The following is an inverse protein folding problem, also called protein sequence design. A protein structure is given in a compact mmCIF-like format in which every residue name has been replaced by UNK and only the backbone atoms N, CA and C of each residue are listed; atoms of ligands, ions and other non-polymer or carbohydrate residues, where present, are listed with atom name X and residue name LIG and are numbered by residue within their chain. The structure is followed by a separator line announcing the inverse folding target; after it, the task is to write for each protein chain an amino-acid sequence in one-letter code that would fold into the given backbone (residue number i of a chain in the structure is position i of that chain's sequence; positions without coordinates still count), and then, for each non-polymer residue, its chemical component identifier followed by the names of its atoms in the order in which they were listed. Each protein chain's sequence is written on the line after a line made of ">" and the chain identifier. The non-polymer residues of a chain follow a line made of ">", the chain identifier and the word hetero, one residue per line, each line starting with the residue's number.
data_IF_615636830912
#
_entry.id   IF_615636830912
#
_cell.length_a   1.000
_cell.length_b   1.000
_cell.length_c   1.000
_cell.angle_alpha   90.00
_cell.angle_beta   90.00
_cell.angle_gamma   90.00
#
_symmetry.space_group_name_H-M   'P 1'
#
loop_
_entity.id
_entity.type
_entity.pdbx_description
1 polymer ?
#
# COMPACT_ATOMS: atom_id res chain seq x y z
N UNK A 1 -22.57 15.36 10.87
CA UNK A 1 -22.27 14.10 11.24
C UNK A 1 -20.88 13.82 10.33
N UNK A 2 -19.96 13.49 10.79
CA UNK A 2 -18.65 13.34 9.74
C UNK A 2 -18.58 12.02 10.17
N UNK A 3 -18.38 11.67 9.22
CA UNK A 3 -17.56 9.83 8.93
C UNK A 3 -15.94 9.79 8.99
N UNK A 4 -15.35 10.79 8.71
CA UNK A 4 -14.07 10.66 8.88
C UNK A 4 -13.80 9.61 7.81
N UNK A 5 -12.45 8.78 8.37
CA UNK A 5 -11.93 7.29 8.23
C UNK A 5 -12.78 6.32 7.83
N UNK A 6 -13.92 6.51 8.45
CA UNK A 6 -14.40 5.04 8.58
C UNK A 6 -14.36 4.36 7.28
N UNK A 7 -15.03 4.83 6.12
CA UNK A 7 -14.80 4.14 4.53
C UNK A 7 -13.53 3.79 4.37
N UNK A 8 -12.76 4.65 4.38
CA UNK A 8 -11.58 4.55 4.09
C UNK A 8 -10.84 2.88 4.32
N UNK A 9 -11.00 2.89 5.97
CA UNK A 9 -10.84 1.64 6.77
C UNK A 9 -11.39 0.38 6.07
N UNK A 10 -12.49 0.59 5.71
CA UNK A 10 -13.55 -0.78 5.02
C UNK A 10 -12.75 -0.83 3.91
N UNK A 11 -12.15 0.28 3.15
CA UNK A 11 -11.43 -0.29 1.56
C UNK A 11 -10.55 -0.96 2.14
N UNK A 12 -9.11 -0.58 3.04
CA UNK A 12 -8.37 -1.30 3.08
C UNK A 12 -8.67 -2.73 3.61
N UNK A 13 -9.50 -2.77 4.23
CA UNK A 13 -9.93 -3.95 4.84
C UNK A 13 -10.18 -5.03 3.51
N UNK A 14 -10.81 -4.42 2.55
CA UNK A 14 -11.15 -5.36 1.54
C UNK A 14 -10.30 -5.89 0.73
N UNK A 15 -9.23 -4.77 0.47
CA UNK A 15 -8.04 -5.27 -0.30
C UNK A 15 -7.15 -5.87 0.24
N UNK A 16 -7.40 -6.06 1.69
CA UNK A 16 -6.49 -7.13 2.55
C UNK A 16 -7.00 -8.50 2.73
N UNK A 17 -8.21 -8.18 2.55
CA UNK A 17 -8.98 -9.55 2.20
C UNK A 17 -8.69 -9.94 1.02
N UNK A 18 -8.63 -9.53 -0.83
CA UNK A 18 -8.39 -9.68 -1.93
C UNK A 18 -6.88 -10.24 -1.38
N UNK A 19 -6.25 -10.24 -1.41
CA UNK A 19 -5.26 -10.40 -1.06
C UNK A 19 -4.47 -11.41 -0.61
N UNK A 20 -5.80 -12.27 0.62
CA UNK A 20 -5.63 -13.43 0.76
C UNK A 20 -5.82 -14.71 -0.24
N UNK A 21 -7.08 -14.09 -0.98
CA UNK A 21 -7.14 -15.25 -2.40
C UNK A 21 -6.07 -15.40 -3.39
N UNK A 22 -5.55 -14.06 -3.36
CA UNK A 22 -4.55 -14.11 -4.76
C UNK A 22 -3.25 -14.83 -4.18
N UNK A 23 -3.26 -14.85 -2.77
CA UNK A 23 -1.86 -15.53 -2.07
C UNK A 23 -1.76 -16.72 -2.02
N UNK A 24 -2.62 -17.46 -3.13
CA UNK A 24 -2.93 -18.72 -3.30
C UNK A 24 -1.44 -19.24 -4.00
N UNK A 25 -0.01 -20.10 -3.76
CA UNK A 25 0.70 -20.34 -4.55
C UNK A 25 0.00 -21.10 -6.04
N UNK A 26 0.83 -20.26 -6.94
CA UNK A 26 0.78 -20.68 -7.97
C UNK A 26 1.15 -21.53 -8.98
N UNK A 27 2.27 -22.02 -8.16
CA UNK A 27 3.69 -22.72 -7.98
C UNK A 27 3.63 -24.34 -8.15
N UNK A 28 2.05 -24.86 -7.11
CA UNK A 28 1.83 -25.69 -6.39
C UNK A 28 0.97 -26.55 -7.43
N UNK A 29 0.52 -25.82 -8.83
CA UNK A 29 -0.20 -26.48 -9.87
C UNK A 29 0.61 -26.83 -10.96
N UNK A 30 0.24 -27.82 -11.76
CA UNK A 30 0.72 -28.08 -12.94
C UNK A 30 0.19 -29.06 -13.67
N UNK A 31 -0.14 -28.79 -14.76
CA UNK A 31 -1.16 -29.12 -16.13
C UNK A 31 0.09 -29.81 -17.08
N UNK A 32 -0.02 -31.19 -17.22
CA UNK A 32 0.88 -31.63 -18.37
C UNK A 32 0.61 -31.34 -19.93
N UNK A 33 1.26 -30.90 -20.44
CA UNK A 33 1.18 -30.63 -21.74
C UNK A 33 1.97 -31.71 -22.93
N UNK A 34 1.92 -31.39 -24.43
CA UNK A 34 2.56 -31.73 -25.23
C UNK A 34 2.45 -33.50 -25.04
N UNK A 35 1.17 -34.08 -25.09
CA UNK A 35 1.35 -35.53 -24.78
C UNK A 35 2.60 -36.15 -23.53
N UNK A 36 2.30 -35.31 -22.55
CA UNK A 36 3.37 -35.66 -21.03
C UNK A 36 4.49 -35.47 -21.59
N UNK A 37 5.42 -34.64 -22.45
CA UNK A 37 6.63 -34.45 -23.09
C UNK A 37 7.25 -32.97 -21.78
N UNK A 38 6.11 -32.47 -21.32
CA UNK A 38 6.06 -31.26 -20.15
C UNK A 38 5.16 -32.17 -19.22
N UNK A 39 5.67 -32.78 -18.59
CA UNK A 39 4.87 -33.45 -17.31
C UNK A 39 4.57 -32.50 -15.96
N UNK A 40 5.65 -31.58 -16.14
CA UNK A 40 5.96 -30.79 -15.07
C UNK A 40 6.12 -29.24 -15.25
N UNK A 41 5.46 -28.27 -14.92
CA UNK A 41 5.32 -26.75 -15.58
C UNK A 41 5.09 -26.14 -13.85
N UNK A 42 5.92 -24.97 -14.15
CA UNK A 42 5.53 -23.93 -13.04
C UNK A 42 4.91 -22.81 -12.94
N UNK A 43 4.00 -22.54 -13.18
CA UNK A 43 2.85 -21.92 -14.05
C UNK A 43 3.55 -20.37 -12.94
N UNK A 44 4.29 -19.77 -13.44
CA UNK A 44 5.34 -18.92 -12.86
C UNK A 44 5.23 -17.41 -13.60
N UNK A 45 4.54 -17.24 -14.61
CA UNK A 45 4.04 -16.56 -15.26
C UNK A 45 2.68 -16.02 -14.78
N UNK A 46 1.86 -17.00 -14.40
CA UNK A 46 0.66 -16.32 -13.47
C UNK A 46 1.06 -16.03 -11.81
N UNK A 47 2.32 -16.61 -11.18
CA UNK A 47 2.85 -16.15 -9.89
C UNK A 47 3.11 -14.77 -10.20
N UNK A 48 3.99 -14.31 -11.33
CA UNK A 48 4.26 -13.24 -11.38
C UNK A 48 3.43 -11.99 -11.25
N UNK A 49 2.32 -12.02 -12.35
CA UNK A 49 1.29 -11.21 -12.04
C UNK A 49 0.33 -11.27 -10.91
N UNK A 50 0.03 -12.22 -10.53
CA UNK A 50 -0.90 -11.66 -9.16
C UNK A 50 -0.16 -10.89 -8.22
N UNK A 51 1.42 -11.06 -8.42
CA UNK A 51 2.18 -9.93 -7.01
C UNK A 51 1.92 -9.00 -7.40
N UNK A 52 2.09 -8.38 -8.63
CA UNK A 52 1.45 -6.38 -8.91
C UNK A 52 0.29 -6.27 -8.88
N UNK A 53 -0.83 -7.32 -8.70
CA UNK A 53 -1.76 -6.79 -7.92
C UNK A 53 -1.83 -6.75 -6.75
N UNK A 54 -1.34 -7.61 -5.95
CA UNK A 54 -0.84 -7.38 -4.48
C UNK A 54 -0.14 -6.37 -4.37
N UNK A 55 0.80 -5.98 -5.03
CA UNK A 55 1.51 -4.87 -4.58
C UNK A 55 0.93 -3.72 -4.66
N UNK A 56 -0.05 -3.67 -5.95
CA UNK A 56 -0.91 -2.55 -5.88
C UNK A 56 -2.09 -2.39 -4.93
N UNK A 57 -2.42 -3.48 -4.20
CA UNK A 57 -3.58 -3.43 -3.00
C UNK A 57 -2.95 -3.21 -2.03
N UNK A 58 -1.81 -3.33 -1.95
CA UNK A 58 -0.70 -3.15 -0.34
C UNK A 58 -0.60 -1.59 -0.37
N UNK A 59 -0.55 -1.10 -1.70
CA UNK A 59 0.22 0.42 -1.72
C UNK A 59 -1.11 1.31 -1.39
N UNK A 60 -2.38 0.92 -1.76
CA UNK A 60 -3.40 1.34 -1.37
C UNK A 60 -3.61 1.23 -0.07
N UNK A 61 -3.69 0.25 0.62
CA UNK A 61 -3.22 -0.07 2.12
C UNK A 61 -2.58 1.20 3.06
N UNK A 62 -1.43 1.11 2.40
CA UNK A 62 -0.46 1.83 3.23
C UNK A 62 -0.43 3.40 3.09
N UNK A 63 -1.10 3.69 2.00
CA UNK A 63 -1.97 5.18 1.92
C UNK A 63 -2.64 5.55 2.94
N UNK A 64 -3.77 4.82 2.50
CA UNK A 64 -5.03 4.72 3.28
C UNK A 64 -4.25 5.07 5.25
N UNK A 65 -3.29 4.38 5.70
CA UNK A 65 -2.98 3.89 7.32
C UNK A 65 -1.70 5.35 6.95
N UNK A 66 -1.09 6.35 6.06
CA UNK A 66 -0.70 7.27 5.94
C UNK A 66 -1.44 8.15 6.51
N UNK A 67 -2.57 8.28 5.51
CA UNK A 67 -3.51 9.24 5.88
C UNK A 67 -3.97 9.70 7.35
N UNK A 68 -4.57 8.00 7.70
CA UNK A 68 -4.96 7.90 9.23
C UNK A 68 -3.80 8.47 10.00
N UNK A 69 -2.93 7.95 10.01
CA UNK A 69 -1.24 8.06 11.04
C UNK A 69 -1.30 10.14 11.07
N UNK A 70 -1.17 10.58 10.01
CA UNK A 70 -0.84 12.06 9.68
C UNK A 70 -2.31 12.96 10.47
N UNK A 71 -3.31 12.26 10.37
CA UNK A 71 -4.39 13.14 10.80
C UNK A 71 -4.14 12.70 12.32
N UNK A 72 -4.05 11.64 12.43
CA UNK A 72 -3.99 10.88 14.31
C UNK A 72 -2.42 11.93 15.22
N UNK A 73 -1.56 12.36 14.21
CA UNK A 73 -0.61 13.22 14.81
C UNK A 73 -0.93 14.74 14.77
N UNK A 74 -1.85 15.11 13.63
CA UNK A 74 -2.31 16.53 13.63
C UNK A 74 -3.25 16.89 15.38
N UNK A 75 -4.27 15.91 15.41
CA UNK A 75 -5.02 16.13 16.73
C UNK A 75 -4.44 15.77 17.91
N UNK A 76 -3.34 15.52 17.74
CA UNK A 76 -2.24 15.50 18.84
C UNK A 76 -1.78 16.65 19.49
N UNK A 77 -1.78 17.75 18.13
CA UNK A 77 -1.00 19.34 18.60
C UNK A 77 -1.34 19.99 19.92
N UNK A 78 -0.66 20.15 20.49
CA UNK A 78 0.83 20.82 20.17
C UNK A 78 1.94 19.73 20.58
N UNK A 79 1.90 18.58 20.58
CA UNK A 79 2.71 17.15 20.66
C UNK A 79 3.19 17.22 19.28
N UNK A 80 4.46 17.33 19.23
CA UNK A 80 5.21 16.61 18.38
C UNK A 80 6.13 15.57 18.38
N UNK A 81 5.50 14.94 17.24
CA UNK A 81 6.15 13.59 16.65
C UNK A 81 7.79 13.78 16.65
N UNK A 82 8.33 12.06 16.61
CA UNK A 82 9.74 12.29 16.42
C UNK A 82 10.27 12.96 15.33
N UNK A 83 11.72 13.67 15.04
CA UNK A 83 12.45 14.14 14.24
C UNK A 83 12.25 13.97 12.76
N UNK A 84 12.63 12.86 12.80
CA UNK A 84 12.19 11.80 11.46
C UNK A 84 10.65 11.66 10.56
N UNK A 85 10.02 11.21 11.56
CA UNK A 85 8.71 11.25 11.15
C UNK A 85 8.18 12.88 10.66
N UNK A 86 8.58 14.30 11.61
CA UNK A 86 8.40 15.50 10.94
C UNK A 86 8.65 15.44 9.27
N UNK A 87 9.20 15.06 8.84
CA UNK A 87 9.75 15.05 7.25
C UNK A 87 8.70 14.41 6.30
N UNK A 88 8.32 12.93 7.38
CA UNK A 88 7.04 12.00 6.28
C UNK A 88 5.99 13.19 6.50
N UNK A 89 5.40 13.18 7.37
CA UNK A 89 4.23 14.08 8.06
C UNK A 89 4.25 15.65 6.95
N UNK A 90 5.08 15.86 7.15
CA UNK A 90 5.54 17.24 6.29
C UNK A 90 5.22 16.74 4.20
N UNK A 91 6.13 15.41 3.84
CA UNK A 91 5.52 15.21 2.69
C UNK A 91 4.23 15.23 2.45
N UNK A 92 3.10 14.29 3.47
CA UNK A 92 2.13 13.51 2.99
C UNK A 92 1.15 15.28 3.46
N UNK A 93 1.04 16.32 4.16
CA UNK A 93 0.64 17.62 4.20
C UNK A 93 1.06 18.58 2.94
N UNK A 94 1.97 18.44 2.06
CA UNK A 94 2.50 19.03 0.99
C UNK A 94 1.43 18.50 -0.27
N UNK A 95 0.27 17.30 -0.11
CA UNK A 95 -0.02 16.50 -1.00
C UNK A 95 -1.85 16.31 -0.40
N UNK A 96 -1.92 16.23 0.32
CA UNK A 96 -3.32 16.12 1.34
C UNK A 96 -3.03 17.12 2.79
N UNK A 97 -4.21 18.06 2.32
CA UNK A 97 -4.63 18.95 3.70
C UNK A 97 -4.98 18.46 5.20
N UNK A 98 -4.61 18.77 5.88
CA UNK A 98 -5.77 18.38 7.19
C UNK A 98 -6.86 18.02 7.01
N UNK A 99 -7.62 17.36 7.52
CA UNK A 99 -8.70 16.83 7.35
C UNK A 99 -9.74 17.40 8.26
N UNK A 100 -10.31 18.18 8.25
CA UNK A 100 -11.01 19.11 9.08
C UNK A 100 -12.91 18.89 8.84
N UNK A 101 -13.35 18.69 7.74
CA UNK A 101 -14.55 18.60 7.16
C UNK A 101 -14.45 17.25 6.74
N UNK A 102 -15.58 16.12 6.45
CA UNK A 102 -16.08 15.43 5.46
C UNK A 102 -15.97 15.75 3.94
N UNK A 103 -15.01 15.43 3.07
CA UNK A 103 -14.55 15.66 1.37
C UNK A 103 -14.94 14.49 1.06
N UNK A 104 -14.56 14.56 -0.39
CA UNK A 104 -14.20 13.60 -1.49
C UNK A 104 -12.94 12.82 -1.11
N UNK A 105 -13.05 11.89 -0.59
CA UNK A 105 -11.53 10.78 0.18
C UNK A 105 -10.87 9.82 -0.99
N UNK A 106 -11.37 9.91 -1.94
CA UNK A 106 -10.32 8.88 -3.16
C UNK A 106 -9.54 9.67 -3.49
N UNK A 107 -9.49 11.34 -4.07
CA UNK A 107 -8.45 11.64 -4.29
C UNK A 107 -6.78 11.94 -3.61
N UNK A 108 -7.32 11.98 -1.93
CA UNK A 108 -6.36 11.68 -1.10
C UNK A 108 -5.70 10.53 -0.73
N UNK A 109 -6.50 9.51 -0.85
CA UNK A 109 -6.19 8.13 -1.50
C UNK A 109 -4.85 8.15 -1.93
N UNK A 110 -5.39 8.37 -3.66
CA UNK A 110 -4.88 8.28 -4.35
C UNK A 110 -3.62 9.02 -4.53
N UNK A 111 -3.38 10.46 -4.15
CA UNK A 111 -2.22 10.62 -4.04
C UNK A 111 -1.14 10.02 -3.12
N UNK A 112 -1.65 9.53 -1.49
CA UNK A 112 -0.91 9.01 -1.14
C UNK A 112 -0.61 7.42 -1.58
N UNK A 113 -0.80 7.16 -2.05
CA UNK A 113 -0.81 5.47 -3.10
C UNK A 113 0.02 6.12 -3.75
N UNK A 114 0.37 6.58 -4.40
CA UNK A 114 1.54 7.51 -5.51
C UNK A 114 2.47 7.66 -4.95
N UNK A 115 2.74 8.33 -3.23
CA UNK A 115 3.48 8.30 -3.18
C UNK A 115 3.97 6.77 -2.17
N UNK A 116 3.34 6.21 -1.90
CA UNK A 116 3.66 4.68 -1.67
C UNK A 116 4.74 4.06 -2.67
N UNK A 117 3.84 4.26 -3.85
CA UNK A 117 4.07 3.78 -5.00
C UNK A 117 5.67 4.10 -5.90
N UNK A 118 5.83 5.61 -5.46
CA UNK A 118 7.04 6.07 -6.55
C UNK A 118 8.64 6.05 -5.02
N UNK A 119 8.29 5.73 -4.32
CA UNK A 119 9.50 5.37 -3.16
C UNK A 119 9.81 6.28 -2.10
N UNK A 120 8.79 7.86 -2.14
CA UNK A 120 8.91 9.20 -1.48
C UNK A 120 8.62 8.52 0.26
N UNK A 121 8.45 7.93 0.35
CA UNK A 121 7.91 7.63 1.96
C UNK A 121 9.03 6.63 2.17
N UNK A 122 9.67 5.63 0.95
CA UNK A 122 11.02 4.68 1.48
C UNK A 122 11.88 5.67 1.53
N UNK A 123 11.61 6.69 0.81
CA UNK A 123 13.32 7.33 0.91
C UNK A 123 13.64 8.06 2.40
N UNK A 124 12.61 8.14 3.00
CA UNK A 124 13.32 8.33 5.07
C UNK A 124 12.97 7.00 5.74
N UNK A 125 12.95 6.36 5.02
CA UNK A 125 13.23 4.81 6.18
C UNK A 125 14.99 4.96 6.24
N UNK A 126 15.53 4.76 7.33
CA UNK A 126 16.84 4.32 7.24
C UNK A 126 17.74 2.61 7.02
N UNK A 127 16.54 2.33 6.53
CA UNK A 127 16.84 0.94 5.91
C UNK A 127 16.98 0.72 4.20
N UNK A 128 17.99 0.30 3.97
CA UNK A 128 17.86 0.61 2.54
C UNK A 128 17.88 -1.13 1.59
N UNK A 129 17.44 -1.41 1.10
CA UNK A 129 17.06 -2.85 -0.14
C UNK A 129 18.76 -3.01 -0.43
N UNK A 130 19.67 -3.86 -0.52
CA UNK A 130 20.80 -4.15 -1.19
C UNK A 130 20.34 -4.31 -2.66
N UNK A 131 18.99 -4.30 -3.28
CA UNK A 131 19.01 -4.05 -4.48
C UNK A 131 19.08 -2.91 -4.96
N UNK A 132 19.07 -1.68 -3.98
CA UNK A 132 18.97 -0.28 -4.01
C UNK A 132 20.44 0.51 -4.34
N UNK A 133 21.62 -0.36 -3.98
CA UNK A 133 23.05 -0.55 -4.15
C UNK A 133 23.44 -0.60 -5.58
N UNK A 134 22.72 -0.89 -6.26
CA UNK A 134 23.14 -0.62 -8.04
C UNK A 134 22.71 0.14 -8.82
#
# INVERSE_FOLDING_TARGET
>A
MNSGFMIAHVTAAALASENKTLAHPASVDSLPTSANQEDHVSMATFAARKLADIASNTAYILGIELLAAAQGVDLRAPHATSPALQKVMASVRNEVPHYDLDRYFAPDIAAMTELVQNGAIAAHSPFAFESEAH
#
